data_IF_678461132779
#
_entry.id   IF_678461132779
#
_cell.length_a   1.000
_cell.length_b   1.000
_cell.length_c   1.000
_cell.angle_alpha   90.00
_cell.angle_beta   90.00
_cell.angle_gamma   90.00
#
_symmetry.space_group_name_H-M   'P 1'
#
loop_
_entity.id
_entity.type
_entity.pdbx_description
1 polymer ?
#
# COMPACT_ATOMS: atom_id res chain seq x y z
N UNK A 1 -17.22 17.02 -35.51
CA UNK A 1 -17.32 17.11 -33.93
C UNK A 1 -16.93 16.76 -33.52
N UNK A 2 -16.17 16.96 -32.36
CA UNK A 2 -15.48 15.94 -31.31
C UNK A 2 -16.09 15.23 -30.43
N UNK A 3 -16.58 13.63 -30.20
CA UNK A 3 -17.38 13.56 -28.86
C UNK A 3 -16.88 13.99 -27.73
N UNK A 4 -17.14 14.99 -27.02
CA UNK A 4 -16.17 14.68 -25.70
C UNK A 4 -17.05 13.46 -24.67
N UNK A 5 -16.65 12.41 -25.05
CA UNK A 5 -17.22 11.74 -24.02
C UNK A 5 -16.85 12.66 -22.31
N UNK A 6 -17.98 12.84 -21.60
CA UNK A 6 -17.61 13.78 -20.42
C UNK A 6 -17.15 12.65 -19.32
N UNK A 7 -16.35 12.52 -19.15
CA UNK A 7 -15.77 10.97 -18.00
C UNK A 7 -16.13 11.77 -16.60
N UNK A 8 -16.53 11.32 -15.26
CA UNK A 8 -16.64 11.87 -14.57
C UNK A 8 -15.43 11.21 -12.96
N UNK A 9 -14.45 12.53 -13.37
CA UNK A 9 -13.33 11.76 -12.51
C UNK A 9 -13.04 12.12 -10.94
N UNK A 10 -12.75 11.22 -10.65
CA UNK A 10 -12.11 10.68 -8.83
C UNK A 10 -10.84 10.71 -8.61
N UNK A 11 -10.45 11.47 -7.75
CA UNK A 11 -8.66 11.56 -7.57
C UNK A 11 -8.50 10.75 -6.02
N UNK A 12 -8.33 9.84 -5.51
CA UNK A 12 -7.83 9.66 -4.26
C UNK A 12 -6.04 9.14 -4.29
N UNK A 13 -5.52 10.06 -3.12
CA UNK A 13 -4.23 10.32 -2.66
C UNK A 13 -4.01 9.42 -1.80
N UNK A 14 -3.01 8.49 -1.65
CA UNK A 14 -2.67 7.59 -0.40
C UNK A 14 -0.86 7.46 -0.58
N UNK A 15 -0.88 8.16 0.84
CA UNK A 15 1.38 7.95 0.81
C UNK A 15 1.53 8.97 -0.43
N UNK A 16 0.72 9.67 -0.88
CA UNK A 16 1.14 10.71 -1.81
C UNK A 16 1.33 10.47 -2.91
N UNK A 17 0.39 9.25 -3.06
CA UNK A 17 0.61 8.58 -5.23
C UNK A 17 -0.96 8.86 -5.14
N UNK A 18 -1.22 9.66 -5.98
CA UNK A 18 -2.27 10.18 -6.67
C UNK A 18 -2.78 9.65 -7.68
N UNK A 19 -3.70 8.44 -7.63
CA UNK A 19 -4.65 7.98 -8.77
C UNK A 19 -6.37 8.78 -9.42
N UNK A 20 -6.18 9.34 -10.35
CA UNK A 20 -7.37 9.29 -10.83
C UNK A 20 -8.28 8.14 -11.76
N UNK A 21 -9.65 8.20 -10.97
CA UNK A 21 -10.35 7.31 -11.87
C UNK A 21 -11.01 7.93 -12.72
N UNK A 22 -11.79 7.59 -13.69
CA UNK A 22 -12.23 8.21 -14.78
C UNK A 22 -13.52 7.29 -14.82
N UNK A 23 -14.77 7.68 -14.71
CA UNK A 23 -16.53 7.10 -14.85
C UNK A 23 -16.87 7.82 -15.88
N UNK A 24 -17.52 7.20 -16.65
CA UNK A 24 -18.28 6.89 -17.88
C UNK A 24 -19.70 7.23 -17.55
N UNK A 25 -20.07 8.80 -18.14
CA UNK A 25 -21.38 9.06 -17.82
C UNK A 25 -22.56 8.39 -18.22
N UNK A 26 -22.71 7.61 -19.11
CA UNK A 26 -23.89 7.20 -19.20
C UNK A 26 -24.29 6.22 -18.18
N UNK A 27 -23.76 6.08 -17.24
CA UNK A 27 -24.01 4.87 -16.46
C UNK A 27 -24.53 5.40 -15.06
N UNK A 28 -25.52 5.84 -14.78
CA UNK A 28 -26.05 6.14 -13.31
C UNK A 28 -25.34 7.05 -11.97
N UNK A 29 -24.98 8.41 -12.15
CA UNK A 29 -25.21 8.87 -10.66
C UNK A 29 -25.25 10.31 -11.03
N UNK A 30 -26.70 11.04 -11.06
CA UNK A 30 -27.40 12.16 -10.86
C UNK A 30 -26.08 12.68 -8.97
N UNK A 31 -25.66 13.69 -9.09
CA UNK A 31 -25.46 14.81 -8.53
C UNK A 31 -23.74 14.76 -7.55
N UNK A 32 -22.55 14.66 -8.37
CA UNK A 32 -21.47 15.28 -7.73
C UNK A 32 -20.72 16.18 -8.76
N UNK A 33 -20.25 17.75 -7.85
CA UNK A 33 -19.53 18.20 -8.94
C UNK A 33 -18.16 18.18 -9.32
N UNK A 34 -17.46 17.77 -10.79
CA UNK A 34 -16.16 17.72 -11.34
C UNK A 34 -15.42 18.80 -10.85
N UNK A 35 -14.54 18.71 -10.10
CA UNK A 35 -13.21 19.46 -9.80
C UNK A 35 -12.00 19.29 -11.04
N UNK A 36 -12.07 19.47 -11.74
CA UNK A 36 -11.61 19.96 -13.35
C UNK A 36 -10.15 19.36 -13.43
N UNK A 37 -9.38 19.27 -14.61
CA UNK A 37 -8.21 18.59 -15.43
C UNK A 37 -7.21 19.41 -14.62
N UNK A 38 -6.63 18.38 -13.19
CA UNK A 38 -5.65 18.36 -12.58
C UNK A 38 -4.49 17.81 -13.45
N UNK A 39 -3.28 18.06 -13.29
CA UNK A 39 -2.61 17.81 -14.44
C UNK A 39 -0.97 17.17 -12.95
N UNK A 40 -1.24 16.79 -12.10
CA UNK A 40 -0.75 16.45 -10.99
C UNK A 40 -0.94 15.18 -10.80
N UNK A 41 -1.50 14.23 -11.46
CA UNK A 41 -2.04 12.78 -11.33
C UNK A 41 -1.21 11.83 -11.87
N UNK A 42 -0.18 11.13 -10.89
CA UNK A 42 0.65 10.05 -11.34
C UNK A 42 0.20 8.97 -12.42
N UNK A 43 -1.15 8.23 -12.10
CA UNK A 43 -1.88 7.64 -12.63
C UNK A 43 -3.46 7.36 -12.71
N UNK A 44 -3.76 7.50 -14.18
CA UNK A 44 -5.19 7.49 -14.68
C UNK A 44 -5.67 6.24 -15.15
N UNK A 45 -7.12 5.88 -14.58
CA UNK A 45 -7.35 4.77 -14.38
C UNK A 45 -8.92 4.90 -15.12
N UNK A 46 -9.43 4.38 -16.20
CA UNK A 46 -10.38 4.34 -16.81
C UNK A 46 -11.19 2.93 -16.11
N UNK A 47 -12.91 3.65 -15.51
CA UNK A 47 -13.27 2.47 -15.33
C UNK A 47 -14.62 1.86 -16.05
N UNK A 48 -14.95 0.53 -16.35
CA UNK A 48 -15.59 0.03 -17.34
C UNK A 48 -16.46 -1.25 -15.99
N UNK A 49 -18.16 -0.82 -16.23
CA UNK A 49 -19.03 -2.04 -15.14
C UNK A 49 -19.82 -2.51 -15.95
N UNK A 50 -20.00 -4.00 -15.68
CA UNK A 50 -20.87 -4.46 -16.23
C UNK A 50 -19.83 -5.56 -17.08
N UNK A 51 -19.02 -5.99 -17.67
CA UNK A 51 -17.63 -6.53 -18.18
C UNK A 51 -16.73 -6.49 -17.94
N UNK A 52 -16.57 -7.48 -18.43
CA UNK A 52 -14.74 -8.35 -18.43
C UNK A 52 -14.37 -8.56 -19.45
N UNK A 53 -13.65 -8.20 -20.25
CA UNK A 53 -12.87 -8.28 -21.75
C UNK A 53 -12.47 -9.54 -21.57
N UNK A 54 -12.83 -10.47 -22.70
CA UNK A 54 -12.07 -11.82 -22.73
C UNK A 54 -10.47 -11.37 -23.31
N UNK A 55 -9.60 -11.51 -22.80
CA UNK A 55 -7.88 -11.25 -23.20
C UNK A 55 -7.49 -12.37 -23.45
N UNK A 56 -6.77 -12.51 -25.13
CA UNK A 56 -5.99 -13.43 -24.97
C UNK A 56 -4.55 -13.00 -24.30
N UNK A 57 -4.58 -13.97 -23.30
CA UNK A 57 -3.33 -13.79 -21.96
C UNK A 57 -2.26 -14.09 -22.56
N UNK A 58 -1.12 -13.37 -23.18
CA UNK A 58 0.27 -14.53 -23.93
C UNK A 58 1.30 -14.99 -22.78
N UNK A 59 1.42 -14.57 -21.46
CA UNK A 59 2.64 -14.33 -20.87
C UNK A 59 2.27 -14.39 -19.30
N UNK A 60 2.56 -15.18 -18.53
CA UNK A 60 2.13 -15.27 -16.80
C UNK A 60 3.48 -14.72 -16.23
N UNK A 61 4.00 -13.15 -16.10
CA UNK A 61 4.49 -12.77 -15.84
C UNK A 61 4.66 -12.73 -13.92
N UNK A 62 3.88 -12.85 -13.44
CA UNK A 62 3.47 -13.54 -11.93
C UNK A 62 2.26 -14.20 -11.76
N UNK A 63 2.73 -15.31 -10.95
CA UNK A 63 1.34 -16.01 -10.08
C UNK A 63 2.27 -16.01 -8.31
N UNK A 64 0.80 -14.98 -7.94
CA UNK A 64 0.85 -15.54 -6.24
C UNK A 64 0.25 -17.08 -5.82
N UNK A 65 0.11 -18.07 -6.66
CA UNK A 65 -0.58 -19.18 -6.38
C UNK A 65 -2.14 -19.29 -5.29
N UNK A 66 -2.48 -18.41 -5.33
CA UNK A 66 -3.93 -18.01 -4.61
C UNK A 66 -5.04 -17.06 -5.10
N UNK A 67 -4.71 -15.77 -5.07
CA UNK A 67 -5.79 -14.56 -4.98
C UNK A 67 -5.46 -13.46 -5.86
N UNK A 68 -4.20 -13.50 -6.68
CA UNK A 68 -3.85 -12.20 -8.22
C UNK A 68 -2.75 -12.98 -9.01
N UNK A 69 -3.13 -12.63 -9.99
CA UNK A 69 -2.02 -13.04 -11.37
C UNK A 69 -1.33 -11.91 -11.94
N UNK A 70 -0.36 -11.67 -12.55
CA UNK A 70 0.11 -10.83 -13.69
C UNK A 70 0.57 -10.93 -14.88
N UNK A 71 -0.18 -10.61 -15.81
CA UNK A 71 0.38 -10.87 -16.86
C UNK A 71 1.18 -9.90 -17.96
N UNK A 72 1.51 -10.57 -18.99
CA UNK A 72 1.95 -9.29 -20.04
C UNK A 72 0.72 -9.81 -21.12
N UNK A 73 0.54 -8.94 -22.12
CA UNK A 73 -0.43 -9.19 -23.14
C UNK A 73 -0.29 -8.08 -24.12
N UNK A 74 0.10 -8.04 -25.04
CA UNK A 74 0.29 -7.05 -25.97
C UNK A 74 1.03 -5.58 -25.93
N UNK A 75 2.24 -5.99 -24.68
CA UNK A 75 2.90 -5.08 -24.04
C UNK A 75 2.39 -4.49 -22.81
N UNK A 76 1.10 -4.67 -22.67
CA UNK A 76 0.23 -4.08 -21.39
C UNK A 76 0.63 -5.15 -20.56
N UNK A 77 0.67 -4.26 -18.96
CA UNK A 77 0.43 -5.63 -17.65
C UNK A 77 -1.33 -5.61 -17.65
N UNK A 78 -1.73 -6.94 -17.26
CA UNK A 78 -3.24 -7.11 -17.02
C UNK A 78 -2.72 -8.23 -15.72
N UNK A 79 -3.43 -7.27 -14.43
CA UNK A 79 -3.64 -7.55 -12.69
C UNK A 79 -5.25 -8.35 -13.08
N UNK A 80 -5.38 -9.54 -12.21
CA UNK A 80 -6.32 -9.86 -12.26
C UNK A 80 -6.56 -10.65 -10.62
N UNK A 81 -7.63 -10.55 -10.18
CA UNK A 81 -7.85 -11.83 -9.33
C UNK A 81 -7.79 -13.48 -9.68
N UNK A 82 -6.91 -14.18 -9.41
CA UNK A 82 -6.89 -15.70 -9.61
C UNK A 82 -7.49 -15.97 -8.92
N UNK A 83 -8.72 -17.19 -8.98
CA UNK A 83 -8.75 -18.38 -8.03
C UNK A 83 -8.43 -19.41 -9.18
N UNK A 84 -7.33 -20.11 -9.31
CA UNK A 84 -7.18 -21.00 -9.84
C UNK A 84 -7.73 -22.56 -9.63
N UNK A 85 -8.75 -22.34 -9.37
CA UNK A 85 -9.71 -23.33 -9.05
C UNK A 85 -11.30 -23.44 -9.72
N UNK A 86 -11.44 -22.11 -9.99
CA UNK A 86 -12.98 -22.05 -10.52
C UNK A 86 -13.00 -21.88 -12.05
N UNK A 87 -11.99 -21.59 -12.80
CA UNK A 87 -12.27 -21.79 -14.43
C UNK A 87 -13.48 -20.93 -15.06
N UNK A 88 -13.67 -19.56 -13.94
CA UNK A 88 -14.30 -18.74 -14.21
C UNK A 88 -13.62 -17.58 -14.18
N UNK A 89 -14.19 -16.43 -15.05
CA UNK A 89 -13.51 -15.06 -15.73
C UNK A 89 -13.49 -14.13 -14.12
N UNK A 90 -12.51 -13.41 -14.38
CA UNK A 90 -12.22 -13.15 -13.02
C UNK A 90 -13.52 -12.08 -13.07
N UNK A 91 -13.28 -11.24 -11.63
CA UNK A 91 -14.37 -10.41 -11.01
C UNK A 91 -13.90 -9.01 -11.67
N UNK A 92 -12.36 -8.73 -11.33
CA UNK A 92 -11.70 -7.48 -11.56
C UNK A 92 -10.67 -7.69 -12.63
N UNK A 93 -10.51 -7.15 -13.38
CA UNK A 93 -9.29 -7.00 -14.32
C UNK A 93 -8.95 -5.66 -14.49
N UNK A 94 -7.42 -5.23 -14.43
CA UNK A 94 -6.89 -4.27 -14.40
C UNK A 94 -5.48 -4.09 -15.29
N UNK A 95 -5.65 -3.56 -16.22
CA UNK A 95 -5.21 -3.15 -17.62
C UNK A 95 -4.43 -1.82 -17.77
N UNK A 96 -2.79 -1.93 -17.29
CA UNK A 96 -1.73 -1.34 -17.09
C UNK A 96 -1.14 -1.01 -18.42
N UNK A 97 -0.81 0.32 -18.98
CA UNK A 97 -0.09 0.81 -19.90
C UNK A 97 1.70 0.75 -19.84
N UNK A 98 2.59 0.08 -20.09
CA UNK A 98 4.08 -0.18 -20.26
C UNK A 98 4.50 0.92 -19.18
N UNK A 99 4.20 2.03 -19.04
CA UNK A 99 4.58 3.09 -17.80
C UNK A 99 4.24 3.18 -16.78
N UNK A 100 2.78 2.74 -16.48
CA UNK A 100 1.47 2.95 -15.56
C UNK A 100 1.00 3.99 -15.17
N UNK A 101 0.83 4.99 -16.27
CA UNK A 101 0.56 6.48 -16.07
C UNK A 101 -1.25 6.43 -16.51
N UNK A 102 -1.50 5.70 -17.27
CA UNK A 102 -2.79 5.14 -17.60
C UNK A 102 -3.08 3.97 -17.92
N UNK A 103 -4.76 3.59 -17.84
CA UNK A 103 -4.95 2.02 -18.04
C UNK A 103 -6.87 1.76 -17.84
N UNK A 104 -6.84 0.70 -17.82
CA UNK A 104 -8.38 0.19 -17.53
C UNK A 104 -8.64 -0.63 -16.42
N UNK A 105 -9.60 -0.23 -15.75
CA UNK A 105 -10.34 -0.69 -14.57
C UNK A 105 -11.39 -1.89 -15.13
N UNK A 106 -12.00 -3.48 -15.47
CA UNK A 106 -13.07 -3.71 -15.82
C UNK A 106 -13.54 -4.23 -14.68
N UNK A 107 -14.86 -4.03 -14.57
CA UNK A 107 -15.67 -4.80 -12.82
C UNK A 107 -17.05 -5.69 -13.35
N UNK A 108 -17.41 -6.72 -12.94
CA UNK A 108 -18.39 -7.21 -13.07
C UNK A 108 -19.31 -6.99 -12.27
N UNK A 109 -19.04 -6.26 -11.26
CA UNK A 109 -20.15 -5.32 -10.15
C UNK A 109 -20.30 -4.28 -10.45
N UNK A 110 -21.86 -3.99 -10.29
CA UNK A 110 -21.90 -2.31 -10.32
C UNK A 110 -21.80 -1.93 -8.94
N UNK A 111 -21.21 -2.48 -8.10
CA UNK A 111 -21.57 -2.06 -6.65
C UNK A 111 -20.32 -0.90 -6.08
N UNK A 112 -20.71 0.40 -6.69
CA UNK A 112 -19.35 0.80 -6.15
C UNK A 112 -19.62 1.87 -4.49
N UNK A 113 -18.93 1.14 -3.42
CA UNK A 113 -19.52 1.76 -2.32
C UNK A 113 -18.31 2.93 -2.34
N UNK A 114 -19.47 4.02 -2.69
CA UNK A 114 -18.77 5.74 -2.68
C UNK A 114 -17.97 6.47 -1.63
N UNK A 115 -18.27 5.56 -0.41
CA UNK A 115 -17.78 5.97 0.84
C UNK A 115 -16.38 5.50 0.79
N UNK A 116 -15.64 4.81 -0.11
CA UNK A 116 -14.06 4.31 -0.21
C UNK A 116 -13.99 4.15 -1.31
N UNK A 117 -13.38 5.60 -1.99
CA UNK A 117 -12.94 5.88 -2.69
C UNK A 117 -11.40 4.89 -3.32
N UNK A 118 -10.83 4.22 -1.84
CA UNK A 118 -9.59 3.70 -2.29
C UNK A 118 -9.56 2.12 -2.60
N UNK A 119 -10.89 1.58 -2.59
CA UNK A 119 -11.43 0.42 -3.37
C UNK A 119 -12.10 -0.12 -4.68
N UNK A 120 -12.21 0.40 -5.36
CA UNK A 120 -12.65 0.52 -6.97
C UNK A 120 -12.37 -0.75 -7.63
N UNK A 121 -10.99 -0.78 -6.91
CA UNK A 121 -10.00 -2.15 -7.04
C UNK A 121 -10.08 -3.47 -6.59
N UNK A 122 -10.32 -3.29 -5.15
CA UNK A 122 -10.49 -4.66 -4.11
C UNK A 122 -9.10 -5.46 -3.65
N UNK A 123 -9.56 -5.92 -2.92
CA UNK A 123 -8.11 -6.52 -2.00
C UNK A 123 -8.06 -7.66 -3.11
N UNK A 124 -6.76 -7.93 -3.48
CA UNK A 124 -5.46 -7.53 -3.29
C UNK A 124 -5.28 -6.47 -4.51
N UNK A 125 -6.09 -6.42 -5.06
CA UNK A 125 -5.16 -5.37 -6.47
C UNK A 125 -4.87 -3.87 -5.77
N UNK A 126 -5.81 -3.29 -5.19
CA UNK A 126 -5.69 -1.99 -4.78
C UNK A 126 -4.28 -1.56 -4.29
N UNK A 127 -4.02 -2.98 -3.40
CA UNK A 127 -2.13 -3.03 -2.75
C UNK A 127 -1.15 -3.29 -4.09
N UNK A 128 -1.64 -4.36 -4.51
CA UNK A 128 -0.60 -4.69 -5.98
C UNK A 128 -0.49 -3.25 -6.44
N UNK A 129 -1.54 -2.39 -6.92
CA UNK A 129 -1.28 -1.60 -7.81
C UNK A 129 -0.44 -0.68 -7.26
N UNK A 130 -0.55 -0.10 -5.79
CA UNK A 130 0.20 0.63 -4.82
C UNK A 130 1.66 -0.08 -4.61
N UNK A 131 2.09 -0.89 -5.06
CA UNK A 131 3.37 -1.67 -4.74
C UNK A 131 3.77 -1.35 -6.09
N UNK A 132 3.90 -1.16 -7.50
CA UNK A 132 4.06 -1.16 -8.84
C UNK A 132 4.50 0.45 -8.74
N UNK A 133 2.91 1.27 -8.14
CA UNK A 133 3.90 2.81 -8.19
C UNK A 133 4.65 2.79 -7.37
N UNK A 134 5.02 2.35 -6.12
CA UNK A 134 5.41 2.44 -5.40
C UNK A 134 7.50 2.29 -5.63
N UNK A 135 7.31 0.99 -6.50
CA UNK A 135 8.20 0.62 -6.95
C UNK A 135 9.22 1.71 -8.29
N UNK A 136 8.27 2.29 -8.64
CA UNK A 136 8.89 3.14 -9.85
C UNK A 136 9.88 4.45 -8.87
N UNK A 137 10.21 3.70 -7.64
CA UNK A 137 11.54 5.28 -7.09
C UNK A 137 10.47 5.91 -6.65
N UNK A 138 9.20 5.61 -5.72
CA UNK A 138 8.21 6.50 -5.03
C UNK A 138 8.54 6.06 -3.40
N UNK A 139 9.00 4.63 -3.08
CA UNK A 139 8.69 4.42 -2.16
C UNK A 139 8.52 3.22 -1.73
N UNK A 140 8.06 2.49 -0.24
CA UNK A 140 7.90 0.86 -0.25
C UNK A 140 6.83 0.80 0.49
N UNK A 141 5.84 -0.24 0.45
CA UNK A 141 5.19 -0.80 1.16
C UNK A 141 5.36 -1.31 2.46
N UNK A 142 4.88 -1.39 3.61
CA UNK A 142 5.99 -2.11 4.82
C UNK A 142 4.39 -2.89 5.70
N UNK A 143 4.74 -4.04 6.20
CA UNK A 143 4.14 -5.00 7.00
C UNK A 143 4.50 -4.51 8.50
N UNK A 144 3.61 -3.21 8.91
CA UNK A 144 4.04 -2.30 9.96
C UNK A 144 3.09 -1.47 11.02
N UNK A 145 2.94 -1.41 11.89
CA UNK A 145 2.27 -0.18 12.37
C UNK A 145 2.92 1.02 13.24
N UNK A 146 2.10 1.61 12.41
CA UNK A 146 3.09 2.97 12.95
C UNK A 146 2.37 4.08 13.87
N UNK A 147 2.91 4.96 14.73
CA UNK A 147 2.53 5.27 16.42
C UNK A 147 3.16 7.05 15.62
N UNK A 148 2.13 7.85 16.40
CA UNK A 148 2.95 9.09 16.50
C UNK A 148 2.58 9.46 18.02
N UNK A 149 3.47 9.46 19.01
CA UNK A 149 3.24 9.79 20.13
C UNK A 149 3.64 10.95 20.62
N UNK A 150 2.99 12.64 20.44
CA UNK A 150 3.08 13.70 20.10
C UNK A 150 4.64 14.37 19.57
N UNK A 151 4.76 13.50 18.50
CA UNK A 151 6.08 13.82 17.98
C UNK A 151 6.92 13.42 17.92
N UNK A 152 7.25 12.24 18.55
CA UNK A 152 7.63 11.23 18.24
C UNK A 152 7.42 9.85 17.34
N UNK A 153 7.91 9.77 16.23
CA UNK A 153 7.08 8.67 15.48
C UNK A 153 7.76 7.61 15.57
N UNK A 154 6.93 6.31 15.61
CA UNK A 154 7.51 4.99 15.88
C UNK A 154 7.04 4.26 14.67
N UNK A 155 8.01 3.12 13.85
CA UNK A 155 7.80 1.97 13.36
C UNK A 155 7.65 1.37 13.36
N UNK A 156 6.69 0.22 14.10
CA UNK A 156 7.43 -1.14 14.22
C UNK A 156 6.72 -2.17 13.24
N UNK A 157 7.86 -2.50 13.22
CA UNK A 157 7.35 -4.06 12.09
C UNK A 157 7.45 -5.36 12.57
N UNK A 158 6.64 -5.45 12.02
CA UNK A 158 6.39 -7.42 12.94
C UNK A 158 6.25 -8.17 11.92
N UNK A 159 6.20 -10.10 11.91
CA UNK A 159 5.33 -10.55 11.16
C UNK A 159 3.92 -10.62 11.83
N UNK A 160 3.01 -11.60 10.90
CA UNK A 160 1.93 -12.22 11.27
C UNK A 160 1.40 -12.48 12.68
N UNK A 161 0.83 -11.79 13.81
CA UNK A 161 0.64 -12.54 14.92
C UNK A 161 2.22 -12.17 16.16
N UNK A 162 3.61 -11.27 15.71
CA UNK A 162 4.23 -10.68 16.63
C UNK A 162 4.21 -9.46 17.09
N UNK A 163 2.40 -8.69 17.53
CA UNK A 163 2.01 -7.86 18.59
C UNK A 163 1.75 -6.78 17.82
N UNK A 164 1.53 -6.29 16.50
CA UNK A 164 1.56 -4.58 16.03
C UNK A 164 0.38 -4.35 16.46
N UNK A 165 -0.88 -4.96 16.23
CA UNK A 165 -2.40 -4.35 16.64
C UNK A 165 -2.34 -4.65 18.55
N UNK A 166 -1.56 -5.25 19.04
CA UNK A 166 -1.31 -5.03 20.74
C UNK A 166 -0.72 -3.39 20.64
N UNK A 167 0.72 -3.31 20.15
CA UNK A 167 1.40 -1.92 19.82
C UNK A 167 0.48 -0.83 19.70
N UNK A 168 -0.66 -1.10 18.63
CA UNK A 168 -1.18 -0.41 18.22
C UNK A 168 -2.39 0.27 19.45
N UNK A 169 -3.10 -1.21 19.66
CA UNK A 169 -3.52 -0.78 21.26
C UNK A 169 -3.29 -0.11 22.21
N UNK A 170 -2.30 -0.23 22.79
CA UNK A 170 -1.67 0.49 23.96
C UNK A 170 -1.37 1.60 23.68
N UNK A 171 -0.77 2.03 22.70
CA UNK A 171 -0.40 3.35 21.78
C UNK A 171 -1.85 4.34 22.24
N UNK A 172 -2.86 3.49 21.39
CA UNK A 172 -3.79 4.50 21.78
C UNK A 172 -4.46 4.98 22.65
N UNK A 173 -4.43 3.56 23.66
CA UNK A 173 -5.08 3.72 25.09
C UNK A 173 -4.20 4.80 25.81
N UNK A 174 -3.16 5.08 25.55
CA UNK A 174 -1.99 6.10 26.00
C UNK A 174 -2.32 7.91 25.15
N UNK A 175 -3.06 7.72 24.48
CA UNK A 175 -3.73 9.11 23.84
C UNK A 175 -2.80 9.21 22.05
N UNK A 176 -1.74 8.27 22.31
CA UNK A 176 -1.54 8.68 20.88
C UNK A 176 -1.47 8.18 19.83
N UNK A 177 -1.30 8.57 18.42
CA UNK A 177 -1.97 8.76 16.87
C UNK A 177 -1.41 7.39 16.53
N UNK A 178 -2.87 6.72 15.82
CA UNK A 178 -2.12 5.01 15.16
C UNK A 178 -2.09 5.25 14.02
N UNK A 179 -1.60 5.58 13.03
CA UNK A 179 -1.26 5.82 11.43
C UNK A 179 -1.95 4.44 10.77
N UNK A 180 -1.80 2.97 11.25
CA UNK A 180 -2.13 2.01 10.60
C UNK A 180 -1.60 1.04 11.50
N UNK A 181 -1.89 -0.44 11.76
CA UNK A 181 -1.08 -1.32 12.29
C UNK A 181 -0.72 -2.25 11.54
N UNK A 182 -0.90 -2.46 9.94
CA UNK A 182 -0.99 -3.52 9.08
C UNK A 182 -0.23 -2.86 7.59
N UNK A 183 -0.41 -2.00 7.26
CA UNK A 183 0.04 -1.43 5.58
C UNK A 183 0.62 0.05 5.99
N UNK A 184 1.60 0.20 5.80
CA UNK A 184 2.49 1.76 5.98
C UNK A 184 3.40 1.60 4.53
N UNK A 185 3.13 2.80 3.88
CA UNK A 185 3.59 3.24 2.93
C UNK A 185 5.00 4.28 3.90
N UNK A 186 6.11 3.97 3.06
CA UNK A 186 7.28 4.43 3.62
C UNK A 186 7.89 5.07 2.22
N UNK A 187 7.87 6.95 2.45
CA UNK A 187 9.07 7.40 1.20
C UNK A 187 10.01 8.27 1.77
N UNK A 188 10.85 8.36 0.79
CA UNK A 188 11.97 9.78 1.18
C UNK A 188 11.31 10.93 0.24
N UNK A 189 11.55 11.57 1.31
CA UNK A 189 11.40 13.59 0.76
C UNK A 189 12.26 14.74 1.54
N UNK A 190 12.75 15.15 0.56
CA UNK A 190 14.06 15.97 1.19
C UNK A 190 14.99 15.90 2.38
N UNK A 191 15.39 14.50 1.81
CA UNK A 191 16.35 13.45 2.56
C UNK A 191 15.89 13.12 3.56
N UNK A 192 14.95 12.54 4.14
CA UNK A 192 14.44 12.01 5.34
C UNK A 192 13.24 11.35 4.90
N UNK A 193 13.05 10.20 5.45
CA UNK A 193 12.25 9.37 5.16
C UNK A 193 10.92 9.47 6.39
N UNK A 194 9.76 9.18 5.59
CA UNK A 194 8.73 9.56 5.94
C UNK A 194 7.76 8.34 5.55
N UNK A 195 6.56 8.04 6.86
CA UNK A 195 6.14 6.99 6.63
C UNK A 195 4.09 7.56 6.57
N UNK A 196 3.76 6.83 6.07
CA UNK A 196 1.59 7.11 5.67
C UNK A 196 0.98 6.23 5.99
N UNK A 197 -0.35 6.37 6.84
CA UNK A 197 -1.29 5.66 6.86
C UNK A 197 -2.12 5.22 5.71
N UNK A 198 -2.25 4.06 5.50
CA UNK A 198 -3.24 4.02 4.48
C UNK A 198 -4.43 3.25 5.06
N UNK A 199 -5.48 3.29 4.02
CA UNK A 199 -6.83 2.79 4.68
C UNK A 199 -6.66 1.33 4.36
N UNK A 200 -5.74 0.39 4.52
CA UNK A 200 -6.06 -1.19 4.86
C UNK A 200 -5.57 -1.25 6.15
N UNK A 201 -6.18 -1.03 7.04
CA UNK A 201 -6.17 -1.90 8.39
C UNK A 201 -6.02 -3.10 8.47
N UNK A 202 -5.41 -3.68 9.69
CA UNK A 202 -5.54 -5.00 9.85
C UNK A 202 -6.44 -4.84 11.06
N UNK A 203 -6.13 -5.99 12.41
CA UNK A 203 -7.39 -5.48 13.40
C UNK A 203 -7.44 -5.12 13.87
N UNK A 204 -6.69 -3.74 14.03
CA UNK A 204 -7.13 -2.16 14.57
C UNK A 204 -8.15 -1.25 13.82
N UNK A 205 -8.91 -0.67 13.68
CA UNK A 205 -9.69 -0.15 13.07
C UNK A 205 -9.49 1.47 12.80
N UNK A 206 -9.04 2.13 14.09
CA UNK A 206 -8.38 3.55 14.18
C UNK A 206 -7.35 3.65 13.19
N UNK A 207 -7.84 4.52 12.29
CA UNK A 207 -6.33 4.81 11.35
C UNK A 207 -6.11 6.81 11.36
N UNK A 208 -4.88 6.59 10.73
CA UNK A 208 -4.76 8.31 10.41
C UNK A 208 -3.90 8.26 8.73
N UNK A 209 -4.76 8.61 7.51
CA UNK A 209 -3.75 8.95 6.47
C UNK A 209 -2.62 9.58 6.22
N UNK A 210 -2.33 10.78 8.30
CA UNK A 210 -0.83 11.48 7.98
C UNK A 210 0.24 10.68 7.75
N UNK A 211 0.97 11.94 6.73
CA UNK A 211 2.62 11.77 6.88
C UNK A 211 3.50 11.86 7.70
N UNK A 212 4.08 11.68 8.46
CA UNK A 212 5.11 11.73 9.56
C UNK A 212 6.41 11.59 9.51
N UNK A 213 7.61 11.88 9.53
CA UNK A 213 9.02 11.63 9.56
C UNK A 213 9.18 10.95 10.41
N UNK A 214 9.86 9.49 10.21
CA UNK A 214 10.39 8.43 11.17
C UNK A 214 11.18 8.52 11.75
N UNK A 215 11.24 8.68 13.63
CA UNK A 215 12.01 8.70 14.27
C UNK A 215 12.84 7.48 14.61
N UNK A 216 12.09 6.59 14.81
CA UNK A 216 12.93 4.91 15.32
C UNK A 216 12.06 3.54 14.42
N UNK A 217 12.75 2.95 14.12
CA UNK A 217 12.10 1.59 13.67
C UNK A 217 12.61 0.48 14.48
N UNK A 218 11.37 -0.14 14.98
CA UNK A 218 11.45 -1.24 15.77
C UNK A 218 11.12 -2.70 15.20
N UNK A 219 12.16 -4.06 14.99
CA UNK A 219 11.45 -4.89 14.51
C UNK A 219 10.84 -5.43 15.85
N UNK A 220 9.73 -6.53 15.96
CA UNK A 220 8.88 -6.78 16.92
C UNK A 220 8.85 -8.67 17.13
N UNK A 221 9.64 -8.72 18.21
CA UNK A 221 9.86 -10.33 18.50
C UNK A 221 9.14 -10.10 20.01
N UNK A 222 8.60 -11.48 20.13
CA UNK A 222 7.95 -11.85 21.80
C UNK A 222 9.15 -11.76 22.49
N UNK A 223 8.69 -11.18 23.99
CA UNK A 223 9.79 -11.71 24.76
C UNK A 223 9.30 -11.46 26.22
N UNK A 224 9.68 -12.28 27.40
CA UNK A 224 9.42 -12.04 28.71
C UNK A 224 10.11 -10.63 29.25
N UNK A 225 10.89 -9.78 28.89
CA UNK A 225 11.01 -8.61 29.40
C UNK A 225 11.49 -7.74 28.22
N UNK A 226 11.32 -6.41 28.83
CA UNK A 226 11.24 -5.00 27.10
C UNK A 226 12.78 -4.68 27.32
N UNK A 227 13.40 -5.14 26.02
CA UNK A 227 15.01 -5.29 25.31
C UNK A 227 14.63 -4.56 23.76
N UNK A 228 15.69 -3.71 23.57
CA UNK A 228 15.89 -3.36 21.89
C UNK A 228 17.64 -3.20 22.13
N UNK A 229 17.56 -4.10 21.25
CA UNK A 229 19.23 -4.11 20.65
C UNK A 229 19.21 -3.58 19.09
N UNK A 230 19.96 -2.77 18.91
CA UNK A 230 20.36 -1.99 17.96
C UNK A 230 20.85 -2.99 16.66
N UNK A 231 19.65 -2.80 15.59
CA UNK A 231 20.04 -3.43 14.45
C UNK A 231 20.87 -2.32 13.26
N UNK A 232 21.86 -3.17 12.16
CA UNK A 232 22.62 -2.39 11.12
C UNK A 232 23.09 -2.81 10.49
N UNK A 233 23.27 -2.42 8.79
CA UNK A 233 23.92 -2.55 8.27
C UNK A 233 22.94 -4.30 7.56
N UNK A 234 23.31 -5.09 6.77
CA UNK A 234 22.78 -5.97 5.91
C UNK A 234 21.75 -6.85 7.07
N UNK A 235 22.22 -6.63 8.44
CA UNK A 235 20.79 -7.38 8.99
C UNK A 235 19.47 -6.13 9.20
N UNK A 236 19.53 -5.38 9.29
CA UNK A 236 18.67 -4.11 9.34
C UNK A 236 18.14 -4.25 7.91
N UNK A 237 18.68 -4.02 7.05
CA UNK A 237 18.07 -4.46 5.52
C UNK A 237 17.38 -5.60 5.47
N UNK A 238 17.68 -6.46 5.96
CA UNK A 238 17.17 -8.28 6.04
C UNK A 238 15.72 -7.79 6.47
N UNK A 239 15.78 -7.39 7.65
CA UNK A 239 14.57 -7.35 8.20
C UNK A 239 13.52 -6.56 8.19
N UNK A 240 13.84 -5.51 6.83
CA UNK A 240 12.83 -4.32 6.41
C UNK A 240 12.50 -5.40 5.39
N UNK A 241 13.25 -5.86 4.71
CA UNK A 241 12.90 -6.51 3.16
C UNK A 241 11.97 -7.57 3.46
N UNK A 242 12.34 -8.45 4.15
CA UNK A 242 11.05 -9.72 5.03
C UNK A 242 10.01 -9.27 5.33
N UNK A 243 10.08 -7.80 5.73
CA UNK A 243 8.56 -6.86 6.15
C UNK A 243 7.81 -6.49 5.38
N UNK A 244 8.68 -6.31 4.34
CA UNK A 244 8.44 -5.27 3.53
C UNK A 244 7.54 -6.06 1.89
N UNK A 245 6.11 -5.49 1.20
CA UNK A 245 5.79 -5.90 -0.25
C UNK A 245 6.68 -5.65 -1.48
N UNK A 246 8.08 -6.19 -1.63
CA UNK A 246 8.54 -5.94 -2.78
C UNK A 246 7.87 -6.16 -4.33
N UNK A 247 7.75 -6.01 -5.38
CA UNK A 247 7.59 -6.05 -6.63
C UNK A 247 8.14 -7.47 -7.00
N UNK A 248 7.84 -8.70 -6.62
CA UNK A 248 8.58 -9.71 -7.21
C UNK A 248 9.25 -10.18 -8.63
N UNK A 249 8.23 -9.65 -9.30
CA UNK A 249 7.90 -9.85 -10.84
C UNK A 249 8.92 -8.81 -11.69
N UNK A 250 9.76 -7.89 -10.79
CA UNK A 250 10.14 -6.66 -11.46
C UNK A 250 11.52 -6.64 -11.19
N UNK A 251 12.77 -6.95 -12.12
CA UNK A 251 14.19 -7.10 -11.37
C UNK A 251 14.70 -4.94 -11.21
N UNK A 252 13.47 -4.45 -11.69
CA UNK A 252 13.97 -3.12 -11.56
C UNK A 252 13.40 -2.26 -10.30
N UNK A 253 11.88 -3.11 -10.10
CA UNK A 253 11.26 -2.68 -8.43
C UNK A 253 11.87 -3.36 -7.25
N UNK A 254 12.39 -4.34 -7.87
CA UNK A 254 13.38 -5.28 -6.35
C UNK A 254 14.84 -4.67 -6.34
N UNK A 255 15.57 -4.58 -7.14
CA UNK A 255 16.60 -3.38 -7.35
C UNK A 255 16.36 -2.11 -6.39
N UNK A 256 15.55 -1.22 -6.71
CA UNK A 256 15.20 0.02 -6.16
C UNK A 256 14.56 -0.23 -4.36
N UNK A 257 13.64 -1.59 -4.28
CA UNK A 257 13.24 -1.65 -3.15
C UNK A 257 14.49 -1.72 -2.39
N UNK A 258 15.32 -3.08 -2.66
CA UNK A 258 16.51 -3.02 -1.63
C UNK A 258 17.45 -1.81 -1.47
N UNK A 259 17.81 -1.29 -2.45
CA UNK A 259 18.34 0.20 -2.49
C UNK A 259 17.29 0.92 -0.88
N UNK A 260 16.46 1.17 -1.13
CA UNK A 260 15.53 1.85 -0.29
C UNK A 260 15.53 1.35 1.28
N UNK A 261 15.57 0.05 1.09
CA UNK A 261 15.37 -0.49 2.45
C UNK A 261 17.17 -0.30 3.15
N UNK A 262 18.31 -0.46 2.47
CA UNK A 262 19.38 -0.04 2.29
C UNK A 262 19.59 1.53 3.46
N UNK A 263 19.44 2.67 2.38
CA UNK A 263 19.32 3.75 2.97
C UNK A 263 18.16 4.12 3.98
N UNK A 264 17.33 3.31 4.00
CA UNK A 264 16.27 3.52 5.11
C UNK A 264 17.19 3.40 6.48
N UNK A 265 17.96 2.14 6.62
CA UNK A 265 18.51 1.68 7.54
C UNK A 265 19.76 1.91 8.16
N UNK A 266 19.69 2.83 6.89
CA UNK A 266 21.74 3.70 7.16
C UNK A 266 20.69 4.87 7.93
N UNK A 267 19.75 5.84 7.71
CA UNK A 267 19.03 7.12 8.12
C UNK A 267 18.47 6.90 8.87
N UNK A 268 18.00 6.27 9.66
CA UNK A 268 17.07 5.75 10.64
C UNK A 268 17.62 5.02 11.68
N UNK A 269 17.61 4.96 13.12
CA UNK A 269 17.90 3.89 14.19
C UNK A 269 16.94 3.05 13.62
N UNK A 270 17.41 1.75 13.77
CA UNK A 270 16.50 0.21 13.97
C UNK A 270 16.52 -0.02 15.06
N UNK A 271 16.03 -1.17 15.50
CA UNK A 271 16.06 -1.81 17.06
C UNK A 271 15.31 -3.17 16.90
N UNK A 272 15.83 -4.27 17.12
CA UNK A 272 14.80 -5.16 17.56
C UNK A 272 14.60 -5.57 18.92
N UNK A 273 13.23 -4.79 18.99
CA UNK A 273 12.19 -5.20 20.28
C UNK A 273 11.72 -5.83 20.75
N UNK A 274 12.57 -7.24 22.09
CA UNK A 274 11.28 -7.65 22.40
C UNK A 274 10.82 -6.91 23.57
N UNK A 275 8.94 -7.36 23.70
CA UNK A 275 9.01 -6.75 24.55
C UNK A 275 7.86 -7.45 25.28
N UNK A 276 6.99 -7.26 26.67
CA UNK A 276 6.14 -7.74 27.09
C UNK A 276 4.68 -6.58 26.63
N UNK A 277 3.13 -7.32 26.54
CA UNK A 277 2.44 -7.09 26.18
C UNK A 277 1.59 -6.09 26.99
N UNK A 278 2.11 -5.06 27.76
CA UNK A 278 1.47 -4.28 29.06
C UNK A 278 2.43 -2.84 28.35
N UNK A 279 1.51 -1.75 29.54
CA UNK A 279 2.35 -0.13 29.61
C UNK A 279 3.64 -0.33 29.70
N UNK A 280 4.41 -1.32 30.40
CA UNK A 280 5.89 -1.26 30.60
C UNK A 280 6.26 -0.79 29.54
N UNK A 281 6.06 -1.25 28.40
CA UNK A 281 6.78 -1.52 26.99
C UNK A 281 6.72 0.19 26.69
N UNK A 282 5.59 0.86 26.78
CA UNK A 282 5.13 2.34 26.81
C UNK A 282 6.29 3.28 26.83
N UNK A 283 7.00 2.98 28.80
CA UNK A 283 7.57 3.80 29.47
C UNK A 283 9.02 3.45 29.06
N UNK A 284 9.20 2.17 28.94
CA UNK A 284 10.62 2.10 27.70
C UNK A 284 11.12 2.14 26.70
N UNK A 285 9.87 2.66 26.41
CA UNK A 285 10.68 3.60 24.86
C UNK A 285 10.44 5.00 24.59
N UNK A 286 10.05 5.61 26.46
CA UNK A 286 9.70 6.99 25.97
C UNK A 286 11.01 7.14 26.60
N UNK A 287 11.83 6.29 27.78
CA UNK A 287 13.23 6.66 28.03
C UNK A 287 14.09 7.06 27.16
#
# INVERSE_FOLDING_TARGET
MVNKEEYRKITSEIGGIRISFLFDESQHADEIKDNGYDNSTQTRLRIHHGYVPEMNIKERAFDSGSTWALYRSGGKYVLQNDSLESGSPPDTLVVLEPDFKSGDIYSRNNEFNQNLFSDCLGYPLNQILMIILLSLGKGVLLHACGIDDGGYVYLFLGNSGHGKSTMARLWFENQATVLNDDRIIVREKDGRFWMYGTPWHGDFKELSLKGLPIRKIFFLRHSEQNSAVPRKGAEAVSMLLTRSFPPLWDKKGMEFTLKFCAELAKKVPCYELGFVPDESVLDFLKD
#
